data_IF_693286572894
#
_entry.id   IF_693286572894
#
_cell.length_a   1.000
_cell.length_b   1.000
_cell.length_c   1.000
_cell.angle_alpha   90.00
_cell.angle_beta   90.00
_cell.angle_gamma   90.00
#
_symmetry.space_group_name_H-M   'P 1'
#
loop_
_entity.id
_entity.type
_entity.pdbx_description
1 polymer ?
#
# COMPACT_ATOMS: atom_id res chain seq x y z
N UNK A 1 10.92 22.26 -5.73
CA UNK A 1 11.07 21.37 -6.50
C UNK A 1 11.57 20.59 -4.93
N UNK A 2 10.38 19.68 -4.54
CA UNK A 2 10.42 18.73 -3.71
C UNK A 2 11.23 17.50 -3.67
N UNK A 3 12.28 17.49 -2.57
CA UNK A 3 13.12 16.04 -2.78
C UNK A 3 12.63 14.91 -2.76
N UNK A 4 13.12 13.91 -4.06
CA UNK A 4 12.32 12.61 -4.19
C UNK A 4 12.27 11.63 -2.36
N UNK A 5 10.87 11.92 -2.25
CA UNK A 5 10.63 10.69 -1.19
C UNK A 5 10.70 9.14 -1.47
N UNK A 6 12.15 8.65 -1.61
CA UNK A 6 12.45 7.74 -1.85
C UNK A 6 13.25 6.94 -0.92
N UNK A 7 11.79 6.16 0.18
CA UNK A 7 13.03 5.63 1.22
C UNK A 7 13.66 3.92 1.14
N UNK A 8 14.63 3.11 1.30
CA UNK A 8 15.30 2.32 1.04
C UNK A 8 13.91 1.22 0.80
N UNK A 9 12.61 1.17 1.85
CA UNK A 9 11.64 0.26 1.48
C UNK A 9 11.15 0.00 0.18
N UNK A 10 10.73 1.38 -0.06
CA UNK A 10 9.98 1.19 -2.19
C UNK A 10 10.56 0.47 -2.41
N UNK A 11 11.77 -0.40 -2.70
CA UNK A 11 11.72 -1.66 -3.58
C UNK A 11 10.60 -2.76 -3.37
N UNK A 12 10.75 -2.94 -2.28
CA UNK A 12 10.01 -4.08 -1.24
C UNK A 12 8.18 -3.61 -1.25
N UNK A 13 8.15 -2.62 -0.79
CA UNK A 13 6.65 -2.56 -1.35
C UNK A 13 6.31 -2.53 -2.77
N UNK A 14 6.95 -2.07 -3.42
CA UNK A 14 7.15 -2.24 -5.17
C UNK A 14 6.80 -3.80 -5.52
N UNK A 15 7.15 -4.43 -4.97
CA UNK A 15 7.56 -5.75 -5.01
C UNK A 15 5.91 -6.53 -4.31
N UNK A 16 5.65 -6.17 -3.33
CA UNK A 16 4.31 -6.32 -2.65
C UNK A 16 2.89 -6.18 -3.60
N UNK A 17 3.17 -4.17 -4.10
CA UNK A 17 2.01 -4.02 -5.03
C UNK A 17 1.92 -4.80 -6.26
N UNK A 18 2.96 -5.48 -6.86
CA UNK A 18 3.35 -6.08 -8.00
C UNK A 18 2.22 -7.47 -7.88
N UNK A 19 2.60 -7.86 -7.11
CA UNK A 19 1.92 -9.28 -6.49
C UNK A 19 0.60 -9.10 -6.22
N UNK A 20 -0.11 -8.23 -5.99
CA UNK A 20 -1.24 -7.72 -5.37
C UNK A 20 -1.92 -7.40 -7.17
N UNK A 21 -1.15 -6.69 -8.05
CA UNK A 21 -1.55 -6.63 -9.62
C UNK A 21 -1.75 -7.91 -9.64
N UNK A 22 -0.75 -8.85 -10.11
CA UNK A 22 -0.94 -10.34 -10.97
C UNK A 22 -2.16 -10.83 -10.03
N UNK A 23 -2.29 -10.61 -9.11
CA UNK A 23 -3.68 -11.05 -8.08
C UNK A 23 -5.00 -10.90 -9.20
N UNK A 24 -4.76 -9.25 -8.69
CA UNK A 24 -6.03 -8.63 -9.47
C UNK A 24 -6.10 -8.68 -10.87
N UNK A 25 -5.44 -8.98 -11.79
CA UNK A 25 -5.50 -9.65 -13.29
C UNK A 25 -6.28 -10.81 -13.23
N UNK A 26 -6.08 -11.56 -11.85
CA UNK A 26 -6.29 -13.21 -11.82
C UNK A 26 -7.40 -13.09 -11.64
N UNK A 27 -8.17 -12.06 -11.05
CA UNK A 27 -9.25 -11.87 -10.48
C UNK A 27 -10.40 -11.20 -11.81
N UNK A 28 -9.56 -10.94 -12.18
CA UNK A 28 -10.26 -10.24 -13.38
C UNK A 28 -10.62 -10.93 -15.01
N UNK A 29 -9.65 -12.09 -14.56
CA UNK A 29 -9.79 -13.25 -15.48
C UNK A 29 -10.61 -13.86 -14.78
N UNK A 30 -11.31 -14.41 -14.17
CA UNK A 30 -12.06 -15.44 -12.96
C UNK A 30 -13.41 -14.79 -13.43
N UNK A 31 -13.51 -13.42 -13.27
CA UNK A 31 -15.08 -12.75 -13.84
C UNK A 31 -15.28 -13.14 -15.26
N UNK A 32 -14.02 -12.98 -16.22
CA UNK A 32 -14.95 -12.93 -17.61
C UNK A 32 -14.73 -14.48 -17.98
N UNK A 33 -14.20 -15.69 -17.12
CA UNK A 33 -14.57 -16.84 -17.53
C UNK A 33 -15.47 -17.39 -16.74
N UNK A 34 -16.44 -16.25 -16.41
CA UNK A 34 -17.54 -17.15 -15.13
C UNK A 34 -17.24 -17.24 -14.49
N UNK A 35 -16.54 -17.36 -13.84
CA UNK A 35 -16.36 -18.16 -12.14
C UNK A 35 -17.72 -17.75 -11.02
N UNK A 36 -17.62 -19.17 -10.25
CA UNK A 36 -18.29 -18.63 -8.92
C UNK A 36 -18.20 -17.48 -8.15
N UNK A 37 -18.94 -16.73 -8.28
CA UNK A 37 -19.23 -15.61 -7.03
C UNK A 37 -18.34 -15.59 -5.74
N UNK A 38 -18.50 -16.87 -5.05
CA UNK A 38 -17.80 -16.79 -3.88
C UNK A 38 -16.99 -16.95 -3.88
N UNK A 39 -15.94 -17.84 -5.63
CA UNK A 39 -14.56 -17.68 -5.27
C UNK A 39 -14.25 -16.30 -5.79
N UNK A 40 -14.35 -15.68 -6.54
CA UNK A 40 -14.43 -13.99 -6.96
C UNK A 40 -13.78 -13.45 -5.93
N UNK A 41 -15.30 -13.61 -4.75
CA UNK A 41 -15.35 -12.90 -3.58
C UNK A 41 -14.12 -12.75 -2.10
N UNK A 42 -13.65 -14.57 -2.34
CA UNK A 42 -12.49 -14.47 -1.72
C UNK A 42 -11.33 -14.01 -2.08
N UNK A 43 -11.27 -14.31 -3.57
CA UNK A 43 -9.86 -13.79 -4.24
C UNK A 43 -9.91 -12.15 -4.21
N UNK A 44 -10.77 -11.60 -4.50
CA UNK A 44 -10.81 -9.96 -3.99
C UNK A 44 -10.63 -9.63 -2.83
N UNK A 45 -10.90 -10.65 -1.96
CA UNK A 45 -10.51 -10.34 -0.21
C UNK A 45 -9.38 -10.36 -0.16
N UNK A 46 -8.80 -11.46 -0.87
CA UNK A 46 -6.87 -11.36 -0.43
C UNK A 46 -6.33 -10.62 -1.25
N UNK A 47 -7.11 -9.59 -2.35
CA UNK A 47 -6.03 -8.47 -3.11
C UNK A 47 -6.64 -7.37 -2.17
N UNK A 48 -6.96 -7.34 -1.41
CA UNK A 48 -7.59 -5.96 -0.47
C UNK A 48 -6.66 -5.95 0.84
N UNK A 49 -6.55 -7.27 1.38
CA UNK A 49 -5.87 -7.74 2.60
C UNK A 49 -4.17 -7.56 1.91
N UNK A 50 -3.94 -7.77 0.88
CA UNK A 50 -2.20 -7.36 0.20
C UNK A 50 -1.88 -6.63 0.13
N UNK A 51 -3.20 -5.11 -0.32
CA UNK A 51 -3.12 -3.31 -0.23
C UNK A 51 -3.18 -2.90 0.70
N UNK A 52 -3.90 -3.50 2.05
CA UNK A 52 -3.90 -2.84 3.16
C UNK A 52 -2.64 -3.15 3.88
N UNK A 53 -2.26 -4.31 3.89
CA UNK A 53 -0.90 -4.68 4.38
C UNK A 53 0.50 -3.91 3.64
N UNK A 54 0.35 -3.57 2.40
CA UNK A 54 1.34 -2.62 1.70
C UNK A 54 1.64 -1.42 1.91
N UNK A 55 0.27 -0.67 2.02
CA UNK A 55 -0.41 0.48 2.83
C UNK A 55 -0.12 0.85 4.27
N UNK A 56 -0.07 -0.43 5.05
CA UNK A 56 0.43 -0.11 6.51
C UNK A 56 1.73 0.18 6.56
N UNK A 57 2.53 -1.23 5.87
CA UNK A 57 3.90 -0.97 5.54
C UNK A 57 4.53 0.40 5.34
N UNK A 58 3.97 0.99 4.24
CA UNK A 58 4.38 2.58 4.02
C UNK A 58 3.91 3.28 5.26
N UNK A 59 2.70 2.97 5.90
CA UNK A 59 2.65 4.32 6.63
C UNK A 59 4.01 4.28 7.80
N UNK A 60 4.25 3.01 8.00
CA UNK A 60 5.02 2.64 9.28
C UNK A 60 6.46 2.84 8.80
N UNK A 61 6.72 2.45 7.59
CA UNK A 61 7.96 3.42 7.47
C UNK A 61 8.16 4.76 7.61
N UNK A 62 6.86 5.58 6.65
CA UNK A 62 7.35 6.73 6.52
C UNK A 62 7.13 7.50 8.01
N UNK A 63 6.78 6.58 9.26
CA UNK A 63 6.80 7.52 10.59
C UNK A 63 8.54 6.74 10.92
N UNK A 64 9.05 6.15 10.68
CA UNK A 64 10.07 5.91 10.73
C UNK A 64 11.82 6.96 10.12
N UNK A 65 10.83 7.07 9.04
CA UNK A 65 12.01 8.04 8.47
C UNK A 65 11.94 8.85 7.96
N UNK A 66 10.96 10.12 7.93
CA UNK A 66 10.36 11.31 8.15
C UNK A 66 10.52 12.08 8.94
N UNK A 67 10.47 12.11 10.06
CA UNK A 67 10.72 12.76 11.04
C UNK A 67 12.41 13.08 11.22
N UNK A 68 12.71 13.83 10.01
CA UNK A 68 13.90 15.25 10.24
C UNK A 68 13.49 16.11 10.79
N UNK A 69 14.62 16.44 11.64
CA UNK A 69 14.74 17.74 13.12
C UNK A 69 14.91 18.68 12.11
N UNK A 70 14.65 19.28 11.02
CA UNK A 70 14.34 20.81 10.46
C UNK A 70 13.27 21.20 11.22
N UNK A 71 11.96 20.84 11.07
CA UNK A 71 10.63 21.67 10.73
C UNK A 71 9.88 20.05 12.26
N UNK A 72 10.19 20.48 13.57
CA UNK A 72 8.96 19.27 13.99
C UNK A 72 7.84 19.86 13.98
N UNK A 73 7.37 20.54 13.70
CA UNK A 73 5.46 21.45 13.78
C UNK A 73 5.01 20.59 12.10
N UNK A 74 5.54 20.81 10.90
CA UNK A 74 5.52 20.47 9.78
C UNK A 74 5.41 18.83 9.79
N UNK A 75 6.20 17.75 10.57
CA UNK A 75 6.24 16.50 10.63
C UNK A 75 5.24 15.97 11.18
N UNK A 76 5.02 16.41 12.48
CA UNK A 76 3.45 15.90 13.17
C UNK A 76 2.25 16.28 12.80
N UNK A 77 2.40 17.49 11.56
CA UNK A 77 1.29 17.53 10.86
C UNK A 77 0.83 16.55 9.69
N UNK A 78 1.90 15.96 8.88
CA UNK A 78 2.46 15.22 7.86
C UNK A 78 1.65 13.53 8.68
N UNK A 79 2.53 13.15 9.57
CA UNK A 79 2.64 12.42 10.80
C UNK A 79 0.70 11.90 11.12
N UNK A 80 0.05 13.10 11.68
CA UNK A 80 -1.44 12.93 11.77
C UNK A 80 -2.02 13.00 10.43
N UNK A 81 -1.46 12.92 9.24
CA UNK A 81 -2.31 13.27 7.86
C UNK A 81 -1.90 11.96 7.20
N UNK A 82 -0.62 11.38 7.14
CA UNK A 82 -0.38 9.82 6.81
C UNK A 82 -1.19 8.88 7.92
N UNK A 83 -1.13 9.17 8.61
CA UNK A 83 -1.90 8.14 9.95
C UNK A 83 -3.78 8.34 9.80
N UNK A 84 -4.42 9.16 8.81
CA UNK A 84 -5.75 9.05 8.78
C UNK A 84 -6.06 7.73 7.65
N UNK A 85 -5.00 7.49 6.78
CA UNK A 85 -5.04 6.48 5.97
C UNK A 85 -4.45 5.21 6.86
N UNK A 86 -4.38 4.87 7.96
CA UNK A 86 -4.46 3.66 8.70
C UNK A 86 -5.44 2.73 8.22
#
# INVERSE_FOLDING_TARGET
MSKPHIHASHPALIARLKRADGHLRAVIAMIEDGKPCLQIAQQMQAVEKAITNAKRALIHDHMDHCLDAEDPATDLAELRTIARYL
#
